data_IF_784904782900
#
_entry.id   IF_784904782900
#
_cell.length_a   1.000
_cell.length_b   1.000
_cell.length_c   1.000
_cell.angle_alpha   90.00
_cell.angle_beta   90.00
_cell.angle_gamma   90.00
#
_symmetry.space_group_name_H-M   'P 1'
#
loop_
_entity.id
_entity.type
_entity.pdbx_description
1 polymer ?
#
# COMPACT_ATOMS: atom_id res chain seq x y z
N UNK A 1 -35.79 23.33 48.67
CA UNK A 1 -34.62 22.77 47.42
C UNK A 1 -35.18 21.77 46.21
N UNK A 2 -35.84 22.55 45.39
CA UNK A 2 -36.18 21.70 44.31
C UNK A 2 -35.36 20.75 43.02
N UNK A 3 -35.54 19.49 43.15
CA UNK A 3 -34.11 19.12 41.86
C UNK A 3 -35.12 19.81 40.46
N UNK A 4 -33.74 19.64 39.69
CA UNK A 4 -34.52 20.01 38.15
C UNK A 4 -34.98 19.37 37.38
N UNK A 5 -35.92 20.02 36.33
CA UNK A 5 -36.43 18.25 35.65
C UNK A 5 -35.77 17.77 34.47
N UNK A 6 -35.23 16.38 35.19
CA UNK A 6 -35.07 15.65 34.20
C UNK A 6 -35.35 15.79 32.49
N UNK A 7 -34.29 16.00 31.88
CA UNK A 7 -34.93 16.20 30.07
C UNK A 7 -35.37 14.80 29.88
N UNK A 8 -36.88 14.97 28.92
CA UNK A 8 -37.10 13.94 28.55
C UNK A 8 -36.73 13.05 27.23
N UNK A 9 -35.73 13.68 26.94
CA UNK A 9 -34.71 13.39 25.84
C UNK A 9 -33.76 12.20 26.08
N UNK A 10 -33.22 11.51 27.44
CA UNK A 10 -32.23 10.85 27.75
C UNK A 10 -33.12 9.56 27.80
N UNK A 11 -33.99 9.58 28.10
CA UNK A 11 -35.31 8.19 27.85
C UNK A 11 -35.67 7.68 27.11
N UNK A 12 -35.31 8.31 25.81
CA UNK A 12 -35.21 7.65 24.70
C UNK A 12 -34.65 6.62 24.17
N UNK A 13 -33.55 6.89 24.44
CA UNK A 13 -31.95 6.56 23.81
C UNK A 13 -32.07 4.81 24.52
N UNK A 14 -32.88 4.57 25.42
CA UNK A 14 -32.17 3.79 26.60
C UNK A 14 -33.51 2.27 26.45
N UNK A 15 -34.61 2.36 25.25
CA UNK A 15 -35.10 1.24 25.10
C UNK A 15 -34.81 -0.05 24.36
N UNK A 16 -34.78 -1.00 24.12
CA UNK A 16 -33.93 -1.67 23.41
C UNK A 16 -34.88 -2.01 21.59
N UNK A 17 -36.07 -1.13 22.12
CA UNK A 17 -37.15 -1.51 20.49
C UNK A 17 -36.62 -0.20 19.59
N UNK A 18 -35.61 1.16 20.22
CA UNK A 18 -34.69 1.97 18.92
C UNK A 18 -33.46 1.03 18.42
N UNK A 19 -32.77 0.33 19.39
CA UNK A 19 -31.71 -0.36 18.60
C UNK A 19 -32.49 -1.75 18.13
N UNK A 20 -33.49 -1.98 18.13
CA UNK A 20 -34.29 -3.21 17.28
C UNK A 20 -34.21 -2.16 15.53
N UNK A 21 -35.11 -1.55 15.86
CA UNK A 21 -35.47 -0.59 14.66
C UNK A 21 -34.08 0.21 14.41
N UNK A 22 -33.42 0.43 14.39
CA UNK A 22 -31.63 0.67 14.14
C UNK A 22 -31.16 -0.24 13.34
N UNK A 23 -31.29 -1.24 13.50
CA UNK A 23 -30.42 -3.04 13.23
C UNK A 23 -31.30 -3.24 12.12
N UNK A 24 -32.54 -3.18 12.14
CA UNK A 24 -33.89 -3.54 11.18
C UNK A 24 -33.47 -2.39 10.07
N UNK A 25 -33.48 -1.09 10.06
CA UNK A 25 -32.85 -0.23 9.13
C UNK A 25 -31.66 -0.37 8.77
N UNK A 26 -30.44 -0.97 9.32
CA UNK A 26 -28.81 -0.62 8.64
C UNK A 26 -29.14 -2.20 8.11
N UNK A 27 -29.92 -3.23 8.36
CA UNK A 27 -30.08 -4.67 7.63
C UNK A 27 -30.92 -4.34 6.44
N UNK A 28 -32.22 -3.63 6.45
CA UNK A 28 -32.72 -3.36 5.09
C UNK A 28 -31.93 -2.38 3.72
N UNK A 29 -31.29 -1.11 4.55
CA UNK A 29 -30.17 -0.34 3.97
C UNK A 29 -29.20 -1.43 3.74
N UNK A 30 -28.52 -2.46 3.85
CA UNK A 30 -27.71 -3.31 3.39
C UNK A 30 -28.16 -3.81 2.50
N UNK A 31 -29.35 -4.62 2.26
CA UNK A 31 -30.02 -5.52 1.88
C UNK A 31 -30.18 -4.53 0.28
N UNK A 32 -30.95 -3.13 0.49
CA UNK A 32 -31.09 -2.57 -0.67
C UNK A 32 -29.91 -2.09 -1.41
N UNK A 33 -29.07 -1.96 -1.03
CA UNK A 33 -27.43 -1.87 -1.81
C UNK A 33 -27.26 -2.61 -2.16
N UNK A 34 -27.42 -3.90 -1.69
CA UNK A 34 -26.62 -5.13 -2.33
C UNK A 34 -27.91 -5.46 -3.23
N UNK A 35 -28.75 -5.49 -3.18
CA UNK A 35 -30.17 -5.95 -4.33
C UNK A 35 -30.00 -4.40 -5.45
N UNK A 36 -29.33 -3.21 -5.30
CA UNK A 36 -29.33 -1.96 -6.34
C UNK A 36 -28.44 -2.24 -7.12
N UNK A 37 -26.84 -3.07 -6.55
CA UNK A 37 -25.58 -3.43 -7.12
C UNK A 37 -26.34 -4.93 -7.81
N UNK A 38 -27.11 -5.72 -7.46
CA UNK A 38 -27.40 -6.91 -8.52
C UNK A 38 -28.08 -6.18 -9.53
N UNK A 39 -28.97 -5.37 -9.87
CA UNK A 39 -29.96 -4.48 -11.10
C UNK A 39 -29.37 -3.72 -12.16
N UNK A 40 -28.10 -3.00 -10.70
CA UNK A 40 -27.45 -2.23 -11.73
C UNK A 40 -27.03 -3.32 -13.05
N UNK A 41 -27.36 -3.66 -14.30
CA UNK A 41 -27.09 -4.16 -15.07
C UNK A 41 -25.87 -4.23 -15.63
N UNK A 42 -25.45 -5.24 -15.32
CA UNK A 42 -23.97 -5.63 -15.38
C UNK A 42 -24.01 -5.28 -16.89
N UNK A 43 -23.00 -4.71 -17.53
CA UNK A 43 -22.49 -4.70 -18.77
C UNK A 43 -22.44 -5.98 -19.62
N UNK A 44 -23.67 -6.08 -20.37
CA UNK A 44 -23.76 -7.47 -21.12
C UNK A 44 -22.49 -7.34 -22.30
N UNK A 45 -21.12 -7.55 -22.01
CA UNK A 45 -20.01 -7.46 -22.63
C UNK A 45 -21.09 -9.01 -23.31
N UNK A 46 -21.50 -8.55 -24.31
CA UNK A 46 -22.10 -9.19 -25.47
C UNK A 46 -20.91 -9.15 -26.73
N UNK A 47 -19.63 -10.37 -26.36
CA UNK A 47 -18.75 -10.73 -26.82
C UNK A 47 -19.41 -11.34 -28.01
N UNK A 48 -19.70 -11.13 -29.24
CA UNK A 48 -20.04 -11.17 -30.90
C UNK A 48 -18.66 -12.52 -30.65
N UNK A 49 -19.35 -13.66 -30.79
CA UNK A 49 -18.27 -14.90 -30.73
C UNK A 49 -18.70 -15.61 -32.35
N UNK A 50 -18.37 -15.04 -33.29
CA UNK A 50 -19.04 -15.00 -34.75
C UNK A 50 -19.02 -16.70 -34.80
N UNK A 51 -19.66 -17.25 -35.34
CA UNK A 51 -19.54 -18.96 -35.96
C UNK A 51 -18.35 -19.05 -37.12
N UNK A 52 -17.56 -19.28 -36.84
CA UNK A 52 -15.92 -19.42 -37.98
C UNK A 52 -14.97 -19.62 -37.34
N UNK A 53 -13.74 -20.28 -38.45
CA UNK A 53 -12.50 -20.59 -37.54
C UNK A 53 -11.69 -19.21 -36.83
N UNK A 54 -12.45 -18.24 -36.49
CA UNK A 54 -11.86 -17.12 -35.76
C UNK A 54 -12.21 -17.22 -34.52
N UNK A 55 -12.81 -18.15 -34.30
CA UNK A 55 -13.50 -18.34 -32.48
C UNK A 55 -12.54 -19.09 -31.38
N UNK A 56 -11.02 -19.48 -32.22
CA UNK A 56 -10.13 -19.83 -31.29
C UNK A 56 -9.32 -18.77 -31.41
N UNK A 57 -9.08 -18.11 -32.41
CA UNK A 57 -8.42 -17.05 -32.33
C UNK A 57 -9.04 -15.83 -30.77
N UNK A 58 -10.21 -15.44 -30.89
CA UNK A 58 -11.38 -14.31 -30.36
C UNK A 58 -11.00 -14.96 -28.53
N UNK A 59 -10.86 -16.55 -28.45
CA UNK A 59 -11.49 -17.02 -27.18
C UNK A 59 -9.49 -17.25 -26.75
N UNK A 60 -8.45 -17.03 -27.25
CA UNK A 60 -7.07 -16.78 -26.66
C UNK A 60 -7.03 -15.43 -26.78
N UNK A 61 -7.67 -14.32 -27.35
CA UNK A 61 -7.17 -13.21 -27.49
C UNK A 61 -7.95 -12.76 -26.01
N UNK A 62 -9.57 -12.90 -25.48
CA UNK A 62 -9.98 -12.57 -24.74
C UNK A 62 -9.20 -13.54 -23.43
N UNK A 63 -8.77 -14.66 -23.07
CA UNK A 63 -8.15 -15.54 -22.29
C UNK A 63 -6.87 -14.32 -21.90
N UNK A 64 -5.81 -14.12 -23.14
CA UNK A 64 -4.63 -13.08 -22.96
C UNK A 64 -4.88 -12.04 -21.99
N UNK A 65 -6.01 -11.53 -22.61
CA UNK A 65 -6.46 -9.99 -22.29
C UNK A 65 -7.48 -10.30 -20.50
N UNK A 66 -7.21 -11.33 -20.16
CA UNK A 66 -7.93 -11.16 -18.89
C UNK A 66 -6.45 -11.50 -17.62
N UNK A 67 -5.90 -12.65 -18.53
CA UNK A 67 -4.71 -12.88 -17.80
C UNK A 67 -3.73 -11.61 -17.39
N UNK A 68 -3.75 -10.76 -18.57
CA UNK A 68 -2.69 -9.27 -18.32
C UNK A 68 -2.99 -8.32 -17.23
N UNK A 69 -4.93 -8.04 -17.69
CA UNK A 69 -5.91 -7.75 -16.54
C UNK A 69 -5.41 -8.20 -15.17
N UNK A 70 -5.61 -9.38 -14.89
CA UNK A 70 -5.31 -9.72 -13.88
C UNK A 70 -4.14 -9.59 -12.82
N UNK A 71 -2.90 -9.43 -13.99
CA UNK A 71 -1.54 -9.04 -13.53
C UNK A 71 -1.52 -7.72 -13.45
N UNK A 72 -1.96 -7.34 -13.89
CA UNK A 72 -1.78 -5.50 -13.47
C UNK A 72 -1.91 -4.81 -12.07
N UNK A 73 -2.79 -5.00 -11.40
CA UNK A 73 -3.03 -4.83 -10.02
C UNK A 73 -1.06 -5.02 -9.42
N UNK A 74 -1.20 -6.46 -9.54
CA UNK A 74 0.78 -6.76 -8.94
C UNK A 74 1.90 -5.78 -9.49
N UNK A 75 1.68 -5.70 -10.66
CA UNK A 75 2.64 -4.79 -11.79
C UNK A 75 2.85 -3.48 -10.94
N UNK A 76 1.66 -2.91 -10.94
CA UNK A 76 1.29 -1.56 -10.08
C UNK A 76 1.85 -1.19 -8.43
N UNK A 77 1.61 -2.43 -8.01
CA UNK A 77 1.97 -2.66 -6.68
C UNK A 77 3.21 -2.46 -6.56
N UNK A 78 4.16 -3.68 -7.26
CA UNK A 78 5.37 -3.49 -7.54
C UNK A 78 6.57 -2.54 -7.99
N UNK A 79 5.46 -1.26 -8.72
CA UNK A 79 6.76 -0.69 -9.47
C UNK A 79 6.22 0.75 -8.73
N UNK A 80 5.36 0.73 -7.70
CA UNK A 80 5.06 2.09 -6.85
C UNK A 80 5.92 1.74 -5.26
N UNK A 81 5.91 2.97 -4.71
CA UNK A 81 6.18 3.14 -3.12
C UNK A 81 5.91 2.26 -2.04
N UNK A 82 4.84 1.45 -2.23
CA UNK A 82 3.88 0.31 -1.41
C UNK A 82 4.56 -0.73 -0.89
N UNK A 83 5.76 -1.02 -1.96
CA UNK A 83 6.10 -2.52 -1.13
C UNK A 83 7.21 -1.73 -0.09
N UNK A 84 7.66 -0.79 -0.28
CA UNK A 84 8.94 -0.32 1.41
C UNK A 84 7.88 0.10 2.24
N UNK A 85 6.76 0.47 2.02
CA UNK A 85 6.08 1.26 3.42
C UNK A 85 5.15 0.37 3.86
N UNK A 86 4.45 -0.99 3.24
CA UNK A 86 3.68 -2.00 3.91
C UNK A 86 5.28 -3.21 4.55
N UNK A 87 6.44 -2.76 3.73
CA UNK A 87 7.59 -4.04 4.91
C UNK A 87 7.65 -3.52 6.27
N UNK A 88 8.08 -1.85 6.07
CA UNK A 88 8.33 -1.40 7.08
C UNK A 88 7.09 -0.29 8.52
N UNK A 89 6.02 -1.29 7.93
CA UNK A 89 5.12 -1.20 8.93
C UNK A 89 4.91 -2.54 9.25
N UNK A 90 4.52 -3.46 8.93
CA UNK A 90 4.39 -4.75 9.36
C UNK A 90 5.92 -4.94 9.91
N UNK A 91 7.17 -4.53 9.67
CA UNK A 91 8.48 -4.81 10.65
C UNK A 91 8.27 -4.02 11.70
N UNK A 92 7.70 -2.77 11.93
CA UNK A 92 7.30 -1.78 13.15
C UNK A 92 5.93 -2.42 13.97
N UNK A 93 5.45 -3.46 13.79
CA UNK A 93 4.32 -3.90 14.41
C UNK A 93 4.80 -5.18 14.72
N UNK A 94 6.05 -6.08 14.39
CA UNK A 94 6.54 -6.79 14.56
C UNK A 94 7.78 -6.45 16.04
N UNK A 95 8.58 -5.03 15.90
CA UNK A 95 9.11 -4.40 16.74
C UNK A 95 8.27 -3.88 18.23
N UNK A 96 7.48 -3.51 18.13
CA UNK A 96 6.31 -3.33 19.43
C UNK A 96 6.26 -4.38 19.99
N UNK A 97 6.08 -5.80 19.05
CA UNK A 97 5.79 -7.17 20.23
C UNK A 97 4.47 -7.39 19.84
N UNK A 98 3.94 -7.20 19.04
CA UNK A 98 2.41 -6.86 18.62
C UNK A 98 2.44 -7.98 17.07
N UNK A 99 1.16 -9.18 17.54
CA UNK A 99 1.29 -10.33 16.91
C UNK A 99 0.36 -10.13 15.55
N UNK A 100 -0.83 -9.57 16.49
CA UNK A 100 -1.84 -9.19 15.19
C UNK A 100 -2.62 -7.70 15.67
N UNK A 101 -2.04 -7.11 15.99
CA UNK A 101 -2.35 -5.25 15.74
C UNK A 101 -1.42 -4.76 15.59
N UNK A 102 -2.04 -3.88 14.79
CA UNK A 102 -3.12 -3.70 13.97
C UNK A 102 -3.52 -4.38 12.81
N UNK A 103 -4.62 -5.01 12.84
CA UNK A 103 -4.71 -6.40 11.62
C UNK A 103 -4.08 -6.04 10.70
N UNK A 104 -3.57 -6.92 9.90
CA UNK A 104 -3.01 -6.98 8.03
C UNK A 104 -4.08 -5.88 7.26
N UNK A 105 -5.50 -5.70 7.47
CA UNK A 105 -5.96 -5.00 6.23
C UNK A 105 -5.96 -3.28 6.98
N UNK A 106 -5.54 -3.21 8.26
CA UNK A 106 -5.13 -1.72 8.43
C UNK A 106 -4.00 -1.59 8.23
N UNK A 107 -3.17 -2.11 8.26
CA UNK A 107 -1.78 -1.99 7.50
C UNK A 107 -1.56 -1.91 5.96
N UNK A 108 -2.18 -2.91 5.51
CA UNK A 108 -2.45 -2.74 3.88
C UNK A 108 -2.83 -1.32 3.24
N UNK A 109 -4.10 -0.84 3.91
CA UNK A 109 -4.71 -0.01 3.98
C UNK A 109 -3.86 1.18 3.81
N UNK A 110 -3.46 1.60 5.22
CA UNK A 110 -2.67 2.93 5.49
C UNK A 110 -1.23 2.61 4.69
N UNK A 111 -0.94 1.33 3.79
CA UNK A 111 0.67 1.76 3.21
C UNK A 111 -0.10 2.33 1.77
N UNK A 112 -1.56 1.29 1.28
CA UNK A 112 -2.22 2.12 0.01
C UNK A 112 -2.54 3.61 0.19
N UNK A 113 -2.82 4.42 1.50
CA UNK A 113 -3.08 5.71 1.53
C UNK A 113 -1.87 6.47 1.23
N UNK A 114 -0.46 6.12 1.97
CA UNK A 114 0.65 6.69 2.20
C UNK A 114 1.27 6.62 0.49
N UNK A 115 1.23 5.47 -0.30
CA UNK A 115 1.41 5.27 -1.81
C UNK A 115 0.95 5.85 -2.88
N UNK A 116 -0.91 6.32 -2.28
CA UNK A 116 -1.30 7.37 -2.91
C UNK A 116 -0.88 8.83 -2.51
N UNK A 117 -0.14 9.08 -1.56
CA UNK A 117 -0.19 9.87 -1.60
C UNK A 117 1.36 10.95 -1.79
N UNK A 118 2.45 9.64 -1.63
CA UNK A 118 3.55 9.77 -2.46
C UNK A 118 3.92 9.82 -3.95
N UNK A 119 2.53 8.90 -4.45
CA UNK A 119 2.65 8.63 -6.16
C UNK A 119 1.78 9.46 -6.80
N UNK A 120 1.10 10.63 -6.11
CA UNK A 120 0.44 11.21 -6.67
C UNK A 120 1.13 12.17 -7.68
N UNK A 121 2.68 12.82 -7.26
CA UNK A 121 3.07 13.76 -8.56
C UNK A 121 3.15 12.86 -10.05
N UNK A 122 3.71 11.52 -9.75
CA UNK A 122 3.90 10.71 -10.87
C UNK A 122 2.47 9.88 -11.46
N UNK A 123 1.93 10.33 -11.07
CA UNK A 123 0.60 10.13 -11.86
C UNK A 123 -0.30 11.37 -12.44
N UNK A 124 -0.63 11.96 -11.35
CA UNK A 124 -0.36 13.60 -12.07
C UNK A 124 0.54 13.47 -13.61
N UNK A 125 1.69 13.77 -13.47
CA UNK A 125 2.35 13.45 -14.88
C UNK A 125 2.23 12.40 -15.64
N UNK A 126 1.99 11.80 -15.23
CA UNK A 126 1.27 10.25 -16.49
C UNK A 126 0.16 10.53 -17.02
N UNK A 127 -0.93 11.29 -16.60
CA UNK A 127 -2.54 11.66 -16.90
C UNK A 127 -2.23 12.61 -17.83
N UNK A 128 -1.47 13.80 -17.67
CA UNK A 128 -0.84 15.37 -18.31
C UNK A 128 -0.12 14.49 -19.53
N UNK A 129 0.85 13.32 -19.50
CA UNK A 129 1.78 13.13 -20.64
C UNK A 129 0.95 12.19 -21.77
N UNK A 130 0.14 11.68 -21.29
CA UNK A 130 -0.54 10.48 -22.14
C UNK A 130 -1.90 10.21 -22.13
N UNK A 131 -2.42 10.25 -20.91
CA UNK A 131 -3.97 9.75 -20.37
C UNK A 131 -4.68 10.76 -20.93
N UNK A 132 -4.88 12.25 -20.62
CA UNK A 132 -5.26 13.19 -20.72
C UNK A 132 -5.82 13.29 -22.72
N UNK A 133 -4.53 13.56 -22.78
CA UNK A 133 -4.31 13.81 -24.38
C UNK A 133 -4.98 12.86 -25.32
N UNK A 134 -5.08 11.39 -24.53
CA UNK A 134 -5.95 10.08 -24.97
C UNK A 134 -7.70 10.07 -25.26
N UNK A 135 -8.29 10.63 -23.84
CA UNK A 135 -9.28 11.21 -23.58
C UNK A 135 -9.83 12.09 -24.34
N UNK A 136 -9.09 12.84 -24.94
CA UNK A 136 -9.52 14.09 -25.60
C UNK A 136 -9.36 14.30 -27.31
N UNK A 137 -8.90 12.58 -27.49
CA UNK A 137 -8.64 12.27 -28.92
C UNK A 137 -7.40 12.84 -29.43
N UNK A 138 -6.95 13.55 -28.59
CA UNK A 138 -5.60 14.67 -29.59
C UNK A 138 -4.77 13.39 -29.99
N UNK A 139 -4.32 12.01 -28.78
CA UNK A 139 -3.47 11.19 -29.83
C UNK A 139 -3.39 9.92 -29.42
N UNK A 140 -3.27 9.08 -30.33
CA UNK A 140 -3.06 7.53 -30.24
C UNK A 140 -2.92 7.19 -29.53
N UNK A 141 -3.84 5.83 -28.82
CA UNK A 141 -2.83 4.68 -27.31
C UNK A 141 -1.49 4.77 -27.86
N UNK A 142 -0.84 4.33 -28.78
CA UNK A 142 0.21 3.60 -28.98
C UNK A 142 1.45 4.63 -29.39
N UNK A 143 1.03 5.89 -29.57
CA UNK A 143 2.18 7.30 -28.90
C UNK A 143 1.98 7.49 -27.33
N UNK A 144 0.74 7.51 -26.77
CA UNK A 144 0.49 7.58 -25.66
C UNK A 144 1.22 6.85 -24.18
N UNK A 145 1.13 5.52 -24.41
CA UNK A 145 1.63 4.43 -23.84
C UNK A 145 3.25 4.93 -23.09
N UNK A 146 3.70 5.12 -24.18
CA UNK A 146 5.41 5.56 -23.78
C UNK A 146 5.50 6.66 -22.86
N UNK A 147 4.69 7.64 -23.04
CA UNK A 147 4.32 8.83 -22.14
C UNK A 147 3.99 8.51 -20.85
N UNK A 148 3.02 7.92 -21.05
CA UNK A 148 1.96 7.24 -19.95
C UNK A 148 3.29 7.10 -18.60
N UNK A 149 4.22 5.52 -19.12
CA UNK A 149 5.22 4.62 -18.35
C UNK A 149 6.36 6.03 -17.99
N UNK A 150 7.03 6.89 -18.84
CA UNK A 150 8.12 7.35 -18.44
C UNK A 150 7.80 8.54 -17.47
N UNK A 151 6.84 9.07 -16.32
CA UNK A 151 7.01 9.26 -14.86
C UNK A 151 7.43 8.01 -14.04
N UNK A 152 6.52 6.88 -14.36
CA UNK A 152 7.10 5.93 -13.74
C UNK A 152 8.77 5.46 -13.61
N UNK A 153 8.94 5.20 -14.66
CA UNK A 153 10.15 5.14 -15.27
C UNK A 153 11.05 5.63 -14.01
N UNK A 154 11.14 7.00 -14.50
CA UNK A 154 11.78 8.26 -14.00
C UNK A 154 11.47 7.83 -12.37
N UNK A 155 10.80 8.21 -11.47
CA UNK A 155 10.50 7.59 -10.04
C UNK A 155 10.83 5.54 -10.10
N UNK A 156 10.90 4.93 -10.63
CA UNK A 156 11.83 3.72 -10.51
C UNK A 156 13.29 3.68 -10.18
N UNK A 157 13.90 4.66 -11.51
CA UNK A 157 15.24 5.01 -11.80
C UNK A 157 15.42 5.49 -10.07
N UNK A 158 15.37 6.88 -9.55
CA UNK A 158 15.44 7.73 -8.79
C UNK A 158 15.44 7.00 -7.38
N UNK A 159 14.56 6.31 -7.22
CA UNK A 159 14.89 4.86 -6.33
C UNK A 159 15.43 4.07 -6.30
N UNK A 160 15.46 3.41 -7.31
CA UNK A 160 16.87 2.20 -7.99
C UNK A 160 18.13 2.73 -7.01
N UNK A 161 18.99 1.94 -6.61
CA UNK A 161 20.45 1.78 -6.30
C UNK A 161 21.26 1.52 -7.52
N UNK A 162 22.71 2.64 -7.74
CA UNK A 162 23.20 1.81 -9.01
C UNK A 162 23.73 0.46 -9.27
N UNK A 163 24.31 -0.01 -8.43
CA UNK A 163 24.56 -1.10 -7.90
C UNK A 163 23.48 -2.28 -8.31
N UNK A 164 22.55 -2.07 -8.32
CA UNK A 164 21.25 -3.13 -7.81
C UNK A 164 20.87 -3.11 -9.64
N UNK A 165 20.75 -1.63 -9.85
CA UNK A 165 20.29 -1.52 -11.66
C UNK A 165 21.77 -2.42 -12.27
N UNK A 166 22.97 -1.88 -11.75
CA UNK A 166 24.31 -2.35 -12.85
C UNK A 166 24.05 -4.05 -13.05
N UNK A 167 23.22 -4.73 -11.51
CA UNK A 167 23.44 -6.13 -11.67
C UNK A 167 22.64 -6.79 -12.85
N UNK A 168 21.37 -6.34 -12.49
CA UNK A 168 20.32 -6.86 -13.52
C UNK A 168 20.43 -6.12 -14.51
N UNK A 169 21.05 -4.82 -15.09
CA UNK A 169 22.00 -4.80 -16.51
C UNK A 169 22.50 -5.96 -16.74
N UNK A 170 23.38 -5.84 -16.11
CA UNK A 170 24.52 -7.28 -16.75
C UNK A 170 23.76 -8.65 -16.67
N UNK A 171 22.87 -9.12 -15.41
CA UNK A 171 22.48 -10.19 -16.00
C UNK A 171 21.32 -10.25 -17.28
N UNK A 172 20.86 -9.43 -17.84
CA UNK A 172 19.35 -8.93 -18.86
C UNK A 172 20.71 -9.32 -20.26
N UNK A 173 22.04 -9.56 -19.90
CA UNK A 173 22.59 -9.23 -21.15
C UNK A 173 22.48 -8.63 -22.74
N UNK A 174 22.16 -7.15 -22.25
CA UNK A 174 21.66 -6.50 -23.17
C UNK A 174 22.60 -5.93 -24.49
N UNK A 175 22.26 -6.48 -25.98
CA UNK A 175 22.94 -6.63 -27.04
C UNK A 175 23.98 -5.02 -26.75
N UNK A 176 22.92 -4.08 -26.56
CA UNK A 176 23.31 -2.49 -26.24
C UNK A 176 23.27 -1.74 -25.29
N UNK A 177 24.04 -1.26 -24.09
CA UNK A 177 24.09 -0.77 -23.27
C UNK A 177 23.58 0.13 -23.23
N UNK A 178 22.27 0.52 -22.17
CA UNK A 178 21.49 2.19 -22.18
C UNK A 178 22.61 2.73 -22.05
N UNK A 179 22.44 4.42 -22.75
CA UNK A 179 23.66 5.22 -22.64
C UNK A 179 22.84 6.16 -21.34
N UNK A 180 21.69 5.93 -21.32
CA UNK A 180 20.98 6.25 -20.06
C UNK A 180 20.31 5.86 -18.97
N UNK A 181 19.61 6.01 -17.96
CA UNK A 181 18.92 5.35 -16.97
C UNK A 181 17.82 4.89 -17.42
N UNK A 182 17.04 6.03 -18.35
CA UNK A 182 15.94 6.17 -18.87
C UNK A 182 15.13 5.35 -20.12
N UNK A 183 16.87 4.49 -20.81
CA UNK A 183 16.35 3.77 -21.48
C UNK A 183 16.47 2.42 -21.25
N UNK A 184 16.99 1.94 -19.88
CA UNK A 184 16.93 0.58 -19.66
C UNK A 184 14.86 0.39 -19.64
N UNK A 185 14.88 -0.76 -20.39
CA UNK A 185 14.04 -1.65 -20.25
C UNK A 185 13.14 -2.18 -19.09
N UNK A 186 12.15 -2.08 -18.77
CA UNK A 186 10.85 -1.86 -17.41
C UNK A 186 11.18 -3.51 -17.20
N UNK A 187 11.40 -4.33 -17.99
CA UNK A 187 11.75 -5.99 -17.42
C UNK A 187 12.96 -5.74 -16.59
N UNK A 188 13.88 -4.77 -16.68
CA UNK A 188 15.26 -5.14 -16.56
C UNK A 188 15.25 -3.85 -14.86
N UNK A 189 14.33 -2.74 -15.28
CA UNK A 189 14.26 -1.85 -14.13
C UNK A 189 13.33 -2.21 -12.99
N UNK A 190 12.18 -2.93 -13.19
CA UNK A 190 11.32 -3.98 -12.15
C UNK A 190 12.00 -4.24 -10.69
N UNK A 191 12.88 -5.28 -11.09
CA UNK A 191 13.18 -6.22 -10.00
C UNK A 191 14.44 -5.71 -9.85
N UNK A 192 15.52 -4.50 -10.39
CA UNK A 192 16.26 -4.24 -9.74
C UNK A 192 15.62 -2.91 -8.35
N UNK A 193 14.66 -2.17 -9.17
CA UNK A 193 13.81 -1.48 -8.52
C UNK A 193 13.15 -1.95 -6.66
N UNK A 194 12.53 -3.21 -7.21
CA UNK A 194 12.10 -4.16 -6.24
C UNK A 194 13.21 -4.87 -5.24
N UNK A 195 14.37 -4.81 -5.74
CA UNK A 195 15.78 -5.50 -4.35
C UNK A 195 15.94 -3.91 -3.84
N UNK A 196 15.95 -3.07 -4.53
CA UNK A 196 16.38 -1.74 -3.82
C UNK A 196 15.45 -1.42 -2.69
N UNK A 197 14.18 -1.38 -3.02
CA UNK A 197 12.89 -1.00 -2.31
C UNK A 197 13.03 -1.55 -1.10
N UNK A 198 13.42 -3.31 -1.40
CA UNK A 198 13.12 -4.11 0.05
C UNK A 198 14.05 -3.62 0.76
N UNK A 199 15.77 -3.82 0.51
CA UNK A 199 16.70 -3.52 1.13
C UNK A 199 16.42 -1.93 1.86
N UNK A 200 15.79 -0.92 1.35
CA UNK A 200 15.55 0.47 2.18
C UNK A 200 14.60 0.15 2.80
N UNK A 201 13.93 -0.41 2.86
CA UNK A 201 13.13 -1.01 3.99
C UNK A 201 12.87 -1.63 5.06
N UNK A 202 14.48 -2.77 4.65
CA UNK A 202 14.97 -4.06 5.56
C UNK A 202 16.00 -2.62 6.72
N UNK A 203 16.61 -1.56 5.78
CA UNK A 203 17.12 -1.05 7.01
C UNK A 203 16.64 0.26 7.56
N UNK A 204 15.71 1.05 7.14
CA UNK A 204 14.94 1.65 7.59
C UNK A 204 13.96 0.71 8.94
N UNK A 205 13.49 -0.29 8.84
CA UNK A 205 13.03 -1.28 9.54
C UNK A 205 14.36 -1.79 10.93
N UNK A 206 15.21 -2.16 10.59
CA UNK A 206 16.39 -2.28 11.12
C UNK A 206 16.39 -0.96 12.71
N UNK A 207 16.72 0.24 11.41
CA UNK A 207 16.96 0.95 12.81
C UNK A 207 15.12 1.65 13.87
N UNK A 208 14.43 1.06 12.99
CA UNK A 208 13.09 1.61 13.86
C UNK A 208 12.86 0.32 15.36
N UNK A 209 13.73 -1.39 14.82
CA UNK A 209 13.84 -1.83 15.54
C UNK A 209 15.15 -1.80 16.59
N UNK A 210 15.89 -0.82 17.22
CA UNK A 210 16.63 -0.72 18.09
C UNK A 210 16.31 -0.21 19.09
N UNK A 211 15.40 1.00 19.15
CA UNK A 211 14.57 0.94 20.34
C UNK A 211 13.77 0.47 21.14
N UNK A 212 13.43 -0.76 20.18
CA UNK A 212 12.47 -1.88 21.30
C UNK A 212 13.00 -2.73 21.53
N UNK A 213 14.36 -3.18 20.86
CA UNK A 213 15.40 -3.94 21.62
C UNK A 213 16.07 -3.71 23.36
N UNK A 214 16.54 -2.25 22.93
CA UNK A 214 16.91 -1.63 24.17
C UNK A 214 15.83 -1.58 25.09
N UNK A 215 14.61 -1.67 25.25
CA UNK A 215 13.12 -1.98 26.18
C UNK A 215 13.63 -3.80 26.33
N UNK A 216 13.91 -4.27 25.68
CA UNK A 216 14.06 -5.59 25.85
C UNK A 216 14.59 -5.77 26.57
N UNK A 217 16.50 -5.56 26.15
CA UNK A 217 17.15 -5.61 26.93
C UNK A 217 17.29 -5.17 28.10
N UNK A 218 16.89 -3.90 28.76
CA UNK A 218 16.47 -3.41 29.97
C UNK A 218 15.82 -4.09 30.94
N UNK A 219 15.01 -4.13 30.00
CA UNK A 219 13.62 -5.35 30.96
C UNK A 219 14.13 -6.44 31.38
N UNK A 220 15.14 -7.26 30.80
CA UNK A 220 15.92 -8.85 30.82
C UNK A 220 16.45 -8.38 32.03
N UNK A 221 17.06 -7.26 31.94
CA UNK A 221 18.36 -7.22 32.96
C UNK A 221 17.86 -7.04 34.12
N UNK A 222 16.91 -6.26 34.60
CA UNK A 222 16.16 -6.20 35.49
C UNK A 222 15.58 -7.29 36.18
N UNK A 223 14.84 -8.57 35.26
CA UNK A 223 14.01 -9.44 35.57
C UNK A 223 14.94 -10.05 36.53
N UNK A 224 16.11 -10.70 35.76
CA UNK A 224 17.74 -11.49 36.08
C UNK A 224 18.20 -10.60 37.15
N UNK A 225 18.26 -9.72 37.51
CA UNK A 225 19.06 -8.99 38.84
C UNK A 225 17.61 -8.80 39.93
N UNK A 226 16.45 -9.01 39.74
CA UNK A 226 15.21 -9.64 40.61
C UNK A 226 15.36 -11.04 40.93
N UNK A 227 16.03 -12.26 40.32
CA UNK A 227 16.15 -13.16 40.45
C UNK A 227 14.92 -13.96 39.56
N UNK A 228 14.00 -13.38 38.89
CA UNK A 228 12.70 -13.68 38.43
C UNK A 228 13.01 -14.66 37.32
N UNK A 229 13.93 -15.31 36.81
CA UNK A 229 14.69 -16.12 35.31
C UNK A 229 13.19 -16.93 34.68
N UNK A 230 11.99 -17.35 34.88
CA UNK A 230 11.36 -17.97 34.83
C UNK A 230 10.19 -17.27 33.96
N UNK A 231 10.18 -15.88 34.42
CA UNK A 231 9.13 -14.67 33.38
C UNK A 231 10.23 -14.57 31.98
N UNK A 232 9.02 -14.75 31.00
CA UNK A 232 9.26 -14.09 29.70
C UNK A 232 9.27 -12.77 29.35
N UNK A 233 10.89 -12.26 28.99
CA UNK A 233 11.25 -10.90 29.16
C UNK A 233 10.41 -10.08 28.48
N UNK A 234 9.87 -10.65 26.79
CA UNK A 234 9.08 -9.89 26.37
C UNK A 234 7.54 -9.97 26.48
N UNK A 235 6.88 -10.70 26.90
CA UNK A 235 5.80 -10.57 27.96
C UNK A 235 5.82 -9.14 28.72
N UNK A 236 6.84 -8.69 29.39
CA UNK A 236 6.87 -7.73 30.54
C UNK A 236 7.38 -6.58 30.15
N UNK A 237 8.19 -6.28 29.40
CA UNK A 237 8.41 -5.17 28.23
C UNK A 237 7.58 -4.53 27.48
N UNK A 238 6.45 -5.77 26.94
CA UNK A 238 5.50 -5.29 25.84
C UNK A 238 4.54 -3.78 26.28
N UNK A 239 3.77 -3.71 27.58
CA UNK A 239 3.84 -2.71 27.76
C UNK A 239 4.29 -1.11 27.85
N UNK A 240 5.58 -1.49 28.33
CA UNK A 240 6.75 -0.18 28.04
C UNK A 240 7.08 0.28 26.66
N UNK A 241 7.03 -0.59 26.21
CA UNK A 241 6.95 -0.28 24.51
C UNK A 241 5.77 0.18 23.88
N UNK A 242 4.50 -0.38 24.45
CA UNK A 242 3.62 0.29 23.65
C UNK A 242 3.57 1.84 24.52
N UNK A 243 3.75 1.90 25.70
CA UNK A 243 3.93 3.30 26.67
C UNK A 243 5.02 4.66 25.74
N UNK A 244 6.15 3.58 24.94
CA UNK A 244 7.28 4.24 24.56
C UNK A 244 6.78 5.17 23.36
N UNK A 245 6.11 3.69 22.35
CA UNK A 245 5.89 4.08 21.17
C UNK A 245 4.90 5.28 21.03
N UNK A 246 3.69 5.29 21.78
CA UNK A 246 2.47 6.28 22.13
C UNK A 246 3.28 7.69 22.90
N UNK A 247 4.15 7.67 23.80
CA UNK A 247 4.69 8.87 24.14
C UNK A 247 5.32 9.88 22.96
N UNK A 248 6.14 8.74 22.29
CA UNK A 248 7.05 9.37 20.65
C UNK A 248 6.36 10.00 19.95
N UNK A 249 4.85 9.99 19.68
CA UNK A 249 4.02 10.01 18.58
C UNK A 249 4.57 9.09 17.50
N UNK A 250 4.55 7.60 17.45
CA UNK A 250 5.34 6.82 17.28
C UNK A 250 5.18 6.64 15.74
N UNK A 251 3.07 6.95 14.88
CA UNK A 251 3.10 6.57 13.93
C UNK A 251 3.09 7.60 13.23
N UNK A 252 3.04 8.64 13.55
CA UNK A 252 3.57 10.18 13.05
C UNK A 252 4.89 10.44 12.61
N UNK A 253 5.88 9.80 13.50
CA UNK A 253 7.35 9.95 13.01
C UNK A 253 7.64 8.81 11.87
N UNK A 254 6.85 7.76 12.32
CA UNK A 254 7.15 6.34 11.12
C UNK A 254 6.28 6.89 9.77
N UNK A 255 5.52 7.51 9.54
CA UNK A 255 4.64 7.87 8.40
C UNK A 255 5.46 9.38 7.55
N UNK A 256 5.66 10.27 8.51
CA UNK A 256 6.65 10.99 8.41
C UNK A 256 7.60 10.72 7.93
N UNK A 257 8.68 9.86 8.50
CA UNK A 257 9.88 10.12 7.64
C UNK A 257 9.56 8.51 6.79
N UNK A 258 8.79 8.01 6.58
CA UNK A 258 8.58 6.93 5.09
C UNK A 258 8.48 8.21 4.13
N UNK A 259 7.12 9.13 3.81
CA UNK A 259 7.17 9.53 2.94
C UNK A 259 8.45 10.98 2.84
N UNK A 260 8.94 11.14 3.31
CA UNK A 260 10.24 12.14 3.53
C UNK A 260 11.57 11.14 2.92
N UNK A 261 11.59 9.78 2.82
CA UNK A 261 12.33 9.15 2.31
C UNK A 261 12.42 8.70 0.73
N UNK A 262 11.10 9.37 0.81
CA UNK A 262 10.58 9.09 -1.02
C UNK A 262 11.36 10.47 -1.40
N UNK A 263 10.92 11.59 -0.85
CA UNK A 263 11.31 12.94 -1.16
C UNK A 263 12.81 13.36 -1.56
N UNK A 264 13.58 12.82 -0.10
CA UNK A 264 15.15 12.68 -0.47
C UNK A 264 15.60 12.43 -1.67
N UNK A 265 15.53 11.02 -2.26
CA UNK A 265 15.69 10.42 -3.43
C UNK A 265 15.55 11.40 -4.56
N UNK A 266 15.02 12.43 -4.79
CA UNK A 266 14.89 13.07 -5.70
C UNK A 266 13.44 13.13 -6.43
N UNK A 267 12.42 12.25 -5.49
CA UNK A 267 10.56 12.47 -6.26
C UNK A 267 10.53 13.77 -5.40
N UNK A 268 9.88 14.46 -6.18
CA UNK A 268 9.60 15.92 -5.12
C UNK A 268 8.45 15.40 -3.99
N UNK A 269 8.11 15.64 -2.95
CA UNK A 269 6.92 15.84 -2.75
C UNK A 269 5.99 16.39 -2.65
N UNK A 270 4.52 15.85 -3.22
CA UNK A 270 3.80 16.80 -3.74
C UNK A 270 3.31 18.13 -2.98
N UNK A 271 3.83 18.73 -4.06
CA UNK A 271 3.59 20.32 -3.64
C UNK A 271 1.89 20.71 -4.08
#
# INVERSE_FOLDING_TARGET
VSAPPETKKQSLLRSPRHWAAVFAMSLAMSMMIGVGVAYAAAPTLSVDLGTGDGLTARVLQLAALITVLSLAPSIIIMTTSFVRIVVVLSLLRTAIGLQQAPPNVVIVSLSLFLTAFVMQPVWQQAYEAGIGPVMEEEMPLDEAFPRIIEPLKRFMAAQTREDDMALFIDMARLETPPANVEDVPLRVMAPAFMISELRRAFEIGFMLFIPFVIIDLVVASLLMAMGMMMMPPVTVSLPFKLIFFVLVDGWRLVAGSLVESFAASGAPPGG
#
